data_IF_895201274661
#
_entry.id   IF_895201274661
#
_cell.length_a   1.000
_cell.length_b   1.000
_cell.length_c   1.000
_cell.angle_alpha   90.00
_cell.angle_beta   90.00
_cell.angle_gamma   90.00
#
_symmetry.space_group_name_H-M   'P 1'
#
loop_
_entity.id
_entity.type
_entity.pdbx_description
1 polymer ?
#
# COMPACT_ATOMS: atom_id res chain seq x y z
N UNK A 1 10.90 -1.14 19.90
CA UNK A 1 10.19 0.19 20.06
C UNK A 1 8.85 0.72 20.08
N UNK A 2 8.98 1.01 20.95
CA UNK A 2 7.00 1.36 20.99
C UNK A 2 6.80 2.59 20.14
N UNK A 3 5.80 2.13 19.34
CA UNK A 3 5.21 3.08 18.48
C UNK A 3 4.77 4.47 19.13
N UNK A 4 5.51 5.41 19.15
CA UNK A 4 4.95 6.76 20.00
C UNK A 4 3.54 7.42 18.95
N UNK A 5 2.21 7.19 19.66
CA UNK A 5 1.00 7.18 18.38
C UNK A 5 0.87 8.59 19.49
N UNK A 6 1.10 9.65 18.88
CA UNK A 6 0.47 10.95 19.20
C UNK A 6 -0.59 10.96 18.57
N UNK A 7 -1.37 11.15 19.85
CA UNK A 7 -3.49 11.80 20.02
C UNK A 7 -3.01 12.95 18.56
N UNK A 8 -4.32 13.24 17.81
CA UNK A 8 -4.29 14.29 17.04
C UNK A 8 -5.71 14.58 16.97
N UNK A 9 -6.20 15.00 15.92
CA UNK A 9 -7.79 15.35 14.97
C UNK A 9 -7.35 14.66 13.71
N UNK A 10 -8.78 14.39 13.68
CA UNK A 10 -9.03 14.22 12.16
C UNK A 10 -9.73 15.66 11.91
N UNK A 11 -9.92 15.72 10.92
CA UNK A 11 -10.44 17.07 10.47
C UNK A 11 -10.95 17.14 8.45
N UNK A 12 -12.45 17.68 8.58
CA UNK A 12 -12.97 17.82 7.51
C UNK A 12 -13.00 19.13 7.15
N UNK A 13 -12.22 19.57 5.99
CA UNK A 13 -12.59 20.92 5.39
C UNK A 13 -13.74 21.05 4.31
N UNK A 14 -14.43 21.77 3.82
CA UNK A 14 -15.53 22.15 3.12
C UNK A 14 -14.78 23.04 2.04
N UNK A 15 -15.23 23.05 1.26
CA UNK A 15 -14.98 24.65 -0.11
C UNK A 15 -16.38 24.79 -0.34
N UNK A 16 -16.75 26.43 -0.34
CA UNK A 16 -17.50 27.40 -0.63
C UNK A 16 -18.15 27.67 -1.75
N UNK A 17 -16.82 26.89 -2.87
CA UNK A 17 -17.58 26.85 -4.29
C UNK A 17 -18.47 25.86 -4.27
N UNK A 18 -18.44 24.51 -4.19
CA UNK A 18 -19.25 23.26 -3.75
C UNK A 18 -19.61 22.47 -2.44
N UNK A 19 -20.66 22.49 -2.40
CA UNK A 19 -21.11 22.02 -1.06
C UNK A 19 -20.70 20.62 -0.62
N UNK A 20 -19.96 19.51 -1.82
CA UNK A 20 -19.87 18.61 -2.20
C UNK A 20 -18.69 18.16 -2.17
N UNK A 21 -17.98 19.42 -2.11
CA UNK A 21 -15.96 19.01 -2.38
C UNK A 21 -15.51 19.52 -1.41
N UNK A 22 -15.09 18.15 -0.52
CA UNK A 22 -14.34 18.37 0.73
C UNK A 22 -13.06 17.86 0.80
N UNK A 23 -12.21 18.93 1.61
CA UNK A 23 -10.50 17.92 2.05
C UNK A 23 -10.97 17.30 3.30
N UNK A 24 -10.16 15.80 3.46
CA UNK A 24 -10.14 15.46 4.45
C UNK A 24 -8.15 15.07 4.93
N UNK A 25 -8.29 15.27 6.23
CA UNK A 25 -7.21 14.69 6.41
C UNK A 25 -6.54 14.63 8.25
N UNK A 26 -5.57 14.24 8.66
CA UNK A 26 -5.27 14.20 10.14
C UNK A 26 -3.97 15.33 10.67
N UNK A 27 -3.98 15.60 11.88
CA UNK A 27 -3.02 16.60 12.26
C UNK A 27 -2.93 16.25 13.74
N UNK A 28 -1.60 16.40 14.25
CA UNK A 28 -1.53 16.25 15.57
C UNK A 28 -1.45 17.93 16.01
N UNK A 29 -1.58 19.13 15.95
CA UNK A 29 -1.92 20.65 15.48
C UNK A 29 -3.47 20.67 15.55
N UNK A 30 -3.83 21.76 16.34
CA UNK A 30 -5.24 22.22 16.31
C UNK A 30 -6.02 22.45 14.83
N UNK A 31 -6.95 21.92 14.60
CA UNK A 31 -7.09 21.60 13.17
C UNK A 31 -7.71 23.28 12.25
N UNK A 32 -8.21 24.30 13.10
CA UNK A 32 -7.50 25.82 12.92
C UNK A 32 -6.43 26.37 12.16
N UNK A 33 -5.29 25.44 12.74
CA UNK A 33 -4.10 26.01 12.24
C UNK A 33 -3.54 24.58 10.72
N UNK A 34 -4.21 23.64 11.00
CA UNK A 34 -3.83 23.21 9.43
C UNK A 34 -4.85 24.34 8.33
N UNK A 35 -6.14 24.44 8.58
CA UNK A 35 -6.89 25.03 7.70
C UNK A 35 -6.33 26.39 7.42
N UNK A 36 -5.58 27.11 8.19
CA UNK A 36 -4.84 28.31 7.72
C UNK A 36 -3.81 28.08 6.97
N UNK A 37 -3.13 27.16 7.33
CA UNK A 37 -2.23 26.50 6.23
C UNK A 37 -2.43 26.20 4.70
N UNK A 38 -3.68 25.35 5.01
CA UNK A 38 -4.17 24.99 3.29
C UNK A 38 -4.82 26.55 3.06
N UNK A 39 -4.80 27.20 3.57
CA UNK A 39 -5.59 28.51 2.76
C UNK A 39 -4.41 29.97 2.52
N UNK A 40 -3.64 29.31 3.20
CA UNK A 40 -2.11 30.48 2.42
C UNK A 40 -0.82 29.35 1.16
N UNK A 41 -0.75 28.15 1.56
CA UNK A 41 -0.16 27.71 0.59
C UNK A 41 -0.49 27.54 -0.66
N UNK A 42 -0.45 28.47 -1.56
CA UNK A 42 -1.29 28.67 -2.95
C UNK A 42 -0.84 27.42 -3.68
N UNK A 43 0.87 26.92 -3.70
CA UNK A 43 1.06 25.86 -4.40
C UNK A 43 1.14 24.66 -3.95
N UNK A 44 0.46 24.35 -2.92
CA UNK A 44 -0.32 22.83 -2.41
C UNK A 44 -1.58 22.91 -2.94
N UNK A 45 -2.00 21.80 -3.39
CA UNK A 45 -3.36 20.77 -3.83
C UNK A 45 -4.41 21.99 -3.61
N UNK A 46 -4.70 22.15 -2.63
CA UNK A 46 -5.79 22.52 -1.57
C UNK A 46 -5.71 24.14 -1.46
N UNK A 47 -4.29 24.59 -1.50
CA UNK A 47 -4.23 25.99 -1.57
C UNK A 47 -4.52 26.87 -3.56
N UNK A 48 -4.28 25.39 -4.01
CA UNK A 48 -4.19 25.80 -5.26
C UNK A 48 -5.81 25.89 -5.79
N UNK A 49 -6.70 25.81 -5.14
CA UNK A 49 -8.35 25.54 -5.41
C UNK A 49 -8.74 26.67 -4.59
N UNK A 50 -8.06 27.56 -3.56
CA UNK A 50 -8.62 28.67 -2.80
C UNK A 50 -7.47 29.81 -4.31
N UNK A 51 -6.25 29.66 -4.49
CA UNK A 51 -6.02 30.92 -5.63
C UNK A 51 -7.33 30.55 -7.21
N UNK A 52 -7.66 29.30 -7.81
CA UNK A 52 -8.56 29.71 -8.85
C UNK A 52 -9.80 29.83 -8.42
N UNK A 53 -10.02 30.06 -7.25
CA UNK A 53 -11.59 29.80 -6.74
C UNK A 53 -11.68 31.33 -6.13
N UNK A 54 -10.49 31.87 -5.43
CA UNK A 54 -10.57 33.13 -5.01
C UNK A 54 -11.26 32.73 -3.41
N UNK A 55 -11.81 31.90 -3.03
CA UNK A 55 -12.74 31.31 -2.04
C UNK A 55 -12.11 30.15 -0.68
N UNK A 56 -11.81 30.71 0.15
CA UNK A 56 -11.26 30.25 1.22
C UNK A 56 -12.09 28.35 1.80
N UNK A 57 -10.99 27.54 2.16
CA UNK A 57 -12.00 26.20 2.87
C UNK A 57 -12.29 26.86 4.14
N UNK A 58 -12.96 26.41 4.68
CA UNK A 58 -14.09 26.37 6.34
C UNK A 58 -13.95 25.42 6.66
N UNK A 59 -13.77 25.24 7.94
CA UNK A 59 -13.49 24.00 8.61
C UNK A 59 -15.13 23.08 9.34
N UNK A 60 -15.40 22.64 8.87
CA UNK A 60 -16.72 21.66 8.27
C UNK A 60 -17.05 20.56 9.50
N UNK A 61 -16.05 20.16 9.89
CA UNK A 61 -15.96 19.45 11.78
C UNK A 61 -14.36 18.82 11.37
N UNK A 62 -14.28 18.39 13.08
CA UNK A 62 -13.27 17.42 13.52
C UNK A 62 -13.51 16.96 14.99
N UNK A 63 -12.80 15.40 14.95
CA UNK A 63 -12.64 14.63 16.15
C UNK A 63 -11.59 14.35 16.36
N UNK A 64 -11.36 14.15 17.93
CA UNK A 64 -9.96 14.24 18.62
C UNK A 64 -10.07 12.67 18.25
N UNK A 65 -8.64 11.97 18.04
CA UNK A 65 -8.92 10.55 17.79
C UNK A 65 -7.22 10.15 18.63
N UNK A 66 -7.28 9.24 19.11
CA UNK A 66 -5.54 8.59 19.20
C UNK A 66 -4.95 8.31 18.62
N UNK A 67 -5.19 7.76 17.23
CA UNK A 67 -3.99 7.46 16.22
C UNK A 67 -4.87 8.18 15.12
N UNK A 68 -4.25 9.44 14.36
CA UNK A 68 -4.85 10.24 13.71
C UNK A 68 -4.68 9.23 12.37
N UNK A 69 -3.21 8.55 12.12
CA UNK A 69 -3.00 8.04 10.21
C UNK A 69 -4.32 6.61 10.88
N UNK A 70 -4.34 5.78 11.84
CA UNK A 70 -5.35 4.94 11.59
C UNK A 70 -6.57 5.08 12.04
N UNK A 71 -7.39 5.93 12.12
CA UNK A 71 -8.37 7.23 12.03
C UNK A 71 -8.79 7.54 10.42
N UNK A 72 -7.81 8.12 9.64
CA UNK A 72 -7.33 8.22 8.09
C UNK A 72 -7.56 7.12 7.51
N UNK A 73 -6.99 6.08 8.49
CA UNK A 73 -7.24 4.70 6.84
C UNK A 73 -8.73 4.44 7.12
N UNK A 74 -9.15 4.43 8.44
CA UNK A 74 -10.47 3.63 9.15
C UNK A 74 -11.36 4.82 7.67
N UNK A 75 -11.24 6.06 7.91
CA UNK A 75 -12.75 7.15 7.36
C UNK A 75 -12.58 6.31 5.78
N UNK A 76 -11.16 6.03 5.17
CA UNK A 76 -11.58 6.13 3.54
C UNK A 76 -11.83 4.51 3.40
N UNK A 77 -11.35 3.53 4.61
CA UNK A 77 -12.01 1.97 3.87
C UNK A 77 -13.57 2.13 4.12
N UNK A 78 -14.35 2.55 5.15
CA UNK A 78 -15.61 3.36 4.72
C UNK A 78 -16.24 3.99 3.84
N UNK A 79 -15.39 4.91 3.18
CA UNK A 79 -15.75 6.24 2.19
C UNK A 79 -15.43 5.68 0.45
N UNK A 80 -14.09 4.66 0.46
CA UNK A 80 -13.97 4.14 -0.84
C UNK A 80 -14.89 3.99 -2.07
N UNK A 81 -16.18 3.54 -1.90
CA UNK A 81 -17.23 3.82 -2.88
C UNK A 81 -17.89 4.40 -3.24
N UNK A 82 -17.64 5.48 -2.60
CA UNK A 82 -18.39 7.17 -2.93
C UNK A 82 -17.74 8.01 -3.37
N UNK A 83 -16.36 7.81 -3.15
CA UNK A 83 -15.44 9.23 -3.75
C UNK A 83 -14.71 9.49 -4.97
N UNK A 84 -14.74 10.75 -5.59
CA UNK A 84 -14.36 10.66 -6.74
C UNK A 84 -13.22 11.85 -6.80
N UNK A 85 -11.95 11.41 -6.64
CA UNK A 85 -10.45 12.04 -6.83
C UNK A 85 -10.72 13.69 -7.26
N UNK A 86 -10.76 14.71 -6.65
CA UNK A 86 -10.77 16.14 -7.67
C UNK A 86 -9.81 16.55 -7.92
N UNK A 87 -9.58 16.42 -9.56
CA UNK A 87 -8.06 17.26 -10.21
C UNK A 87 -7.21 16.08 -9.67
N UNK A 88 -7.37 14.92 -9.91
CA UNK A 88 -5.99 14.16 -9.66
C UNK A 88 -5.47 14.05 -7.88
N UNK A 89 -6.00 15.09 -7.14
CA UNK A 89 -5.20 14.86 -5.78
C UNK A 89 -6.32 13.63 -4.91
N UNK A 90 -5.38 13.22 -4.08
CA UNK A 90 -5.79 12.32 -3.45
C UNK A 90 -6.40 12.47 -1.26
N UNK A 91 -6.27 13.85 -1.67
CA UNK A 91 -6.92 14.40 -0.25
C UNK A 91 -7.53 15.54 -0.34
N UNK A 92 -8.37 15.45 -1.42
CA UNK A 92 -9.71 16.24 -1.84
C UNK A 92 -10.29 15.74 -2.92
N UNK A 93 -11.69 15.30 -2.52
CA UNK A 93 -12.83 14.33 -2.72
C UNK A 93 -14.08 15.09 -3.23
N UNK A 94 -14.93 14.69 -4.12
CA UNK A 94 -16.15 15.11 -4.15
C UNK A 94 -16.83 14.01 -3.35
N UNK A 95 -17.85 14.26 -2.33
CA UNK A 95 -18.29 13.07 -1.31
C UNK A 95 -19.86 14.15 -1.22
N UNK A 96 -20.91 12.81 -1.20
CA UNK A 96 -21.86 13.26 -0.38
C UNK A 96 -21.84 13.14 1.29
N UNK A 97 -22.34 14.11 1.42
CA UNK A 97 -22.30 14.48 3.06
C UNK A 97 -22.67 13.28 4.24
N UNK A 98 -23.27 12.00 3.80
CA UNK A 98 -23.66 11.00 4.33
C UNK A 98 -22.46 10.14 4.43
N UNK A 99 -21.75 10.07 3.50
CA UNK A 99 -20.29 9.07 2.98
C UNK A 99 -19.52 9.88 4.11
N UNK A 100 -19.24 11.11 4.00
CA UNK A 100 -18.34 11.87 5.49
C UNK A 100 -18.45 11.22 6.59
N UNK A 101 -20.12 11.26 6.58
CA UNK A 101 -20.34 11.45 7.69
C UNK A 101 -20.21 9.74 8.50
N UNK A 102 -20.34 9.01 7.87
CA UNK A 102 -19.99 7.23 7.61
C UNK A 102 -18.57 7.09 7.75
N UNK A 103 -17.69 7.89 7.14
CA UNK A 103 -16.26 7.92 7.60
C UNK A 103 -15.72 8.20 8.60
N UNK A 104 -16.21 9.89 8.99
CA UNK A 104 -16.27 9.93 10.59
C UNK A 104 -16.60 9.11 11.51
N UNK A 105 -17.84 8.56 11.24
CA UNK A 105 -17.63 7.39 12.46
C UNK A 105 -17.18 6.04 12.18
N UNK A 106 -16.62 5.65 11.44
CA UNK A 106 -15.63 4.42 11.56
C UNK A 106 -14.59 5.37 11.80
N UNK A 107 -13.75 6.46 11.53
CA UNK A 107 -12.56 7.42 12.45
C UNK A 107 -12.42 7.17 13.51
N UNK A 108 -13.84 7.95 14.36
CA UNK A 108 -13.94 7.77 15.75
C UNK A 108 -13.94 6.42 16.21
N UNK A 109 -14.70 5.65 15.77
CA UNK A 109 -14.57 4.01 16.11
C UNK A 109 -13.24 2.91 16.11
N UNK A 110 -12.20 3.38 15.12
CA UNK A 110 -10.97 3.06 14.75
C UNK A 110 -10.06 2.68 15.88
N UNK A 111 -9.49 3.87 17.29
CA UNK A 111 -9.13 3.57 18.49
C UNK A 111 -8.00 3.64 18.32
N UNK A 112 -6.96 2.77 18.73
CA UNK A 112 -5.49 2.71 17.94
C UNK A 112 -4.88 1.56 17.51
N UNK A 113 -4.24 1.67 16.38
CA UNK A 113 -3.82 0.55 15.57
C UNK A 113 -2.95 -0.54 16.23
N UNK A 114 -3.72 -1.49 15.74
CA UNK A 114 -3.32 -2.89 16.91
C UNK A 114 -1.74 -2.91 15.95
N UNK A 115 -0.83 -3.01 17.37
CA UNK A 115 0.88 -3.68 17.55
C UNK A 115 0.76 -4.45 15.36
N UNK A 116 1.66 -3.58 14.82
CA UNK A 116 1.88 -4.86 14.00
C UNK A 116 2.92 -5.74 13.69
N UNK A 117 2.20 -6.83 13.46
CA UNK A 117 3.18 -7.93 13.10
C UNK A 117 4.71 -7.46 13.04
N UNK A 118 5.75 -8.12 13.44
CA UNK A 118 7.13 -7.95 13.38
C UNK A 118 7.10 -7.61 11.87
N UNK A 119 7.54 -6.82 11.19
CA UNK A 119 7.60 -6.67 9.96
C UNK A 119 8.93 -8.28 9.76
N UNK A 120 8.12 -8.88 8.53
CA UNK A 120 8.00 -10.62 8.20
C UNK A 120 9.41 -10.02 7.62
N UNK A 121 10.24 -10.75 7.95
CA UNK A 121 11.96 -11.31 7.84
C UNK A 121 11.93 -11.15 6.54
N UNK A 122 12.68 -9.81 6.19
CA UNK A 122 12.53 -9.77 4.85
C UNK A 122 13.75 -10.98 4.60
N UNK A 123 12.65 -12.18 3.65
CA UNK A 123 13.75 -13.79 3.17
C UNK A 123 14.39 -12.74 2.63
N UNK A 124 15.94 -12.66 3.08
CA UNK A 124 17.15 -12.04 2.32
C UNK A 124 17.81 -13.20 1.06
N UNK A 125 18.58 -12.81 0.44
CA UNK A 125 19.08 -13.30 -0.34
C UNK A 125 19.98 -14.80 0.56
N UNK A 126 20.58 -14.38 2.12
CA UNK A 126 21.48 -15.23 3.14
C UNK A 126 19.97 -16.06 3.38
N UNK A 127 19.04 -15.97 3.29
CA UNK A 127 17.83 -16.98 3.83
C UNK A 127 17.73 -17.65 2.88
N UNK A 128 17.73 -17.07 1.43
CA UNK A 128 17.08 -18.16 0.20
C UNK A 128 19.06 -19.25 -0.13
N UNK A 129 19.71 -18.38 0.32
CA UNK A 129 20.96 -19.29 0.26
C UNK A 129 21.25 -20.68 0.62
N UNK A 130 20.90 -20.27 2.33
CA UNK A 130 20.61 -21.42 3.74
C UNK A 130 19.56 -21.85 3.20
N UNK A 131 18.73 -21.92 2.69
CA UNK A 131 17.27 -22.70 2.12
C UNK A 131 17.88 -23.66 0.65
N UNK A 132 18.54 -23.16 0.23
CA UNK A 132 18.91 -23.82 -0.77
C UNK A 132 20.59 -24.65 -0.88
N UNK A 133 21.25 -24.32 0.90
CA UNK A 133 21.74 -25.42 1.26
C UNK A 133 22.53 -26.67 0.53
N UNK A 134 23.09 -27.45 -0.15
CA UNK A 134 23.48 -29.26 -0.28
C UNK A 134 22.50 -29.14 -1.35
N UNK A 135 21.42 -28.35 -2.02
CA UNK A 135 20.67 -28.50 -3.29
C UNK A 135 21.54 -28.46 -4.46
N UNK A 136 22.70 -27.51 -4.24
CA UNK A 136 23.44 -27.69 -5.89
C UNK A 136 22.88 -26.46 -6.54
N UNK A 137 21.71 -25.67 -5.72
CA UNK A 137 21.37 -24.46 -6.73
C UNK A 137 21.80 -23.41 -6.14
N UNK A 138 22.10 -22.12 -6.87
CA UNK A 138 22.86 -20.88 -6.22
C UNK A 138 21.79 -20.06 -7.21
N UNK A 139 21.11 -19.06 -6.57
CA UNK A 139 20.80 -17.79 -6.58
C UNK A 139 21.48 -16.47 -7.24
N UNK A 140 21.82 -16.52 -8.47
CA UNK A 140 22.82 -15.36 -9.43
C UNK A 140 22.01 -14.15 -9.39
N UNK A 141 20.94 -13.81 -9.33
CA UNK A 141 20.34 -12.88 -9.69
C UNK A 141 21.19 -11.64 -9.09
N UNK A 142 21.44 -10.38 -9.20
CA UNK A 142 22.41 -9.23 -8.72
C UNK A 142 21.49 -9.03 -7.78
N UNK A 143 20.11 -8.34 -7.92
CA UNK A 143 18.87 -7.79 -7.29
C UNK A 143 18.03 -9.30 -6.53
N UNK A 144 17.71 -9.12 -5.47
CA UNK A 144 16.75 -10.10 -5.02
C UNK A 144 15.99 -9.31 -4.39
N UNK A 145 14.54 -9.31 -5.19
CA UNK A 145 13.66 -7.74 -4.25
C UNK A 145 12.54 -8.95 -3.40
N UNK A 146 12.61 -10.23 -3.05
CA UNK A 146 11.92 -11.07 -2.06
C UNK A 146 11.44 -12.37 -3.06
N UNK A 147 10.86 -13.00 -1.81
CA UNK A 147 10.24 -14.39 -2.51
C UNK A 147 8.95 -14.99 -3.19
N UNK A 148 8.31 -14.11 -3.36
CA UNK A 148 7.38 -13.47 -4.84
C UNK A 148 7.75 -13.47 -5.96
N UNK A 149 8.63 -13.05 -5.96
CA UNK A 149 10.15 -12.25 -7.07
C UNK A 149 10.33 -13.28 -8.12
N UNK A 150 10.51 -13.53 -9.22
CA UNK A 150 11.37 -14.82 -10.15
C UNK A 150 12.54 -14.11 -10.20
N UNK A 151 13.32 -14.86 -9.78
CA UNK A 151 14.72 -14.55 -9.96
C UNK A 151 15.56 -15.70 -10.50
N UNK A 152 16.50 -15.71 -11.09
CA UNK A 152 17.49 -16.34 -11.73
C UNK A 152 18.18 -17.15 -10.77
N UNK A 153 18.38 -18.29 -10.99
CA UNK A 153 19.21 -19.75 -10.36
C UNK A 153 19.83 -20.25 -11.10
N UNK A 154 20.92 -21.03 -10.94
CA UNK A 154 21.94 -21.84 -12.13
C UNK A 154 22.49 -23.45 -10.74
N UNK A 155 21.91 -24.25 -11.16
CA UNK A 155 22.18 -25.49 -10.75
C UNK A 155 24.05 -25.89 -10.71
N UNK A 156 24.33 -27.03 -10.46
CA UNK A 156 25.62 -27.52 -10.06
C UNK A 156 25.57 -28.28 -11.34
N UNK A 157 24.82 -28.82 -12.37
CA UNK A 157 24.94 -28.94 -13.89
C UNK A 157 25.32 -27.87 -15.01
N UNK A 158 25.44 -26.55 -14.00
CA UNK A 158 25.58 -25.39 -15.10
C UNK A 158 24.37 -24.73 -15.88
N UNK A 159 22.63 -25.59 -15.70
CA UNK A 159 21.26 -24.99 -15.89
C UNK A 159 21.21 -23.36 -15.71
N UNK A 160 20.83 -22.80 -16.63
CA UNK A 160 20.46 -21.43 -16.07
C UNK A 160 19.07 -21.65 -16.09
N UNK A 161 18.26 -21.02 -15.16
CA UNK A 161 16.45 -20.66 -15.36
C UNK A 161 16.14 -19.85 -14.00
N UNK A 162 14.57 -18.98 -14.26
CA UNK A 162 14.13 -18.04 -13.95
C UNK A 162 12.99 -18.89 -13.55
N UNK A 163 12.50 -18.62 -12.00
CA UNK A 163 11.53 -18.91 -11.45
C UNK A 163 11.23 -17.77 -9.78
N UNK A 164 10.22 -18.39 -9.84
CA UNK A 164 9.56 -17.18 -8.51
C UNK A 164 10.53 -18.52 -6.92
N UNK A 165 11.14 -17.35 -6.05
CA UNK A 165 11.78 -17.84 -5.30
C UNK A 165 11.45 -18.91 -4.44
N UNK A 166 9.82 -18.57 -3.98
CA UNK A 166 9.12 -19.14 -3.10
C UNK A 166 9.17 -20.69 -3.45
N UNK A 167 9.26 -21.23 -4.92
CA UNK A 167 9.32 -22.37 -5.81
C UNK A 167 10.21 -23.24 -5.99
N UNK A 168 11.14 -22.62 -6.26
CA UNK A 168 12.37 -23.24 -6.13
C UNK A 168 12.98 -23.67 -4.76
N UNK A 169 12.54 -22.96 -3.51
CA UNK A 169 12.68 -23.40 -2.18
C UNK A 169 12.15 -24.52 -2.05
N UNK A 170 10.71 -24.64 -2.69
CA UNK A 170 9.74 -25.65 -2.12
C UNK A 170 10.18 -26.88 -3.05
N UNK A 171 10.89 -26.67 -3.86
CA UNK A 171 10.73 -27.90 -4.93
C UNK A 171 12.69 -28.16 -4.32
N UNK A 172 13.66 -28.07 -4.19
CA UNK A 172 14.71 -28.10 -4.27
C UNK A 172 15.34 -28.87 -5.16
N UNK A 173 14.75 -28.35 -6.58
CA UNK A 173 15.36 -29.28 -7.94
C UNK A 173 15.35 -28.32 -9.04
N UNK A 174 16.51 -28.20 -10.20
CA UNK A 174 16.60 -27.78 -10.90
C UNK A 174 15.51 -28.04 -12.07
N UNK A 175 14.70 -27.63 -13.25
CA UNK A 175 13.48 -28.06 -13.53
C UNK A 175 13.73 -28.52 -14.75
N UNK A 176 15.73 -28.11 -15.04
CA UNK A 176 16.06 -28.91 -15.97
C UNK A 176 16.50 -30.35 -16.00
N UNK A 177 17.18 -30.57 -14.97
CA UNK A 177 17.62 -31.39 -14.09
C UNK A 177 16.54 -32.76 -13.74
N UNK A 178 15.32 -32.36 -13.70
CA UNK A 178 14.25 -33.33 -13.80
C UNK A 178 13.75 -34.27 -14.95
N UNK A 179 13.99 -35.67 -15.15
CA UNK A 179 13.46 -36.41 -15.69
C UNK A 179 11.92 -35.98 -16.34
N UNK A 180 12.13 -35.97 -17.85
CA UNK A 180 10.66 -35.17 -18.10
C UNK A 180 9.75 -36.59 -18.32
N UNK A 181 9.64 -37.73 -17.74
CA UNK A 181 9.03 -38.47 -17.28
C UNK A 181 8.00 -37.86 -16.35
N UNK A 182 8.58 -37.25 -15.32
CA UNK A 182 7.73 -36.94 -13.84
C UNK A 182 6.99 -35.45 -14.41
N UNK A 183 7.33 -34.76 -15.50
CA UNK A 183 6.82 -33.85 -15.34
C UNK A 183 5.82 -34.17 -16.86
N UNK A 184 5.00 -35.17 -17.64
CA UNK A 184 4.29 -34.83 -17.94
C UNK A 184 2.73 -35.27 -16.82
N UNK A 185 3.06 -35.44 -15.54
CA UNK A 185 2.21 -35.68 -14.75
C UNK A 185 1.70 -34.19 -14.24
N UNK A 186 2.76 -33.46 -14.42
CA UNK A 186 2.05 -31.93 -13.91
C UNK A 186 1.68 -31.33 -14.49
N UNK A 187 2.24 -30.92 -15.87
CA UNK A 187 1.56 -30.11 -16.72
C UNK A 187 0.80 -30.29 -17.88
N UNK A 188 -0.39 -30.47 -18.26
CA UNK A 188 -0.85 -31.10 -18.12
C UNK A 188 -0.81 -30.71 -19.95
N UNK A 189 -0.78 -31.45 -21.28
CA UNK A 189 -0.76 -31.90 -22.46
C UNK A 189 -0.70 -30.12 -23.44
N UNK A 190 -0.91 -29.10 -22.76
CA UNK A 190 -0.82 -28.01 -23.77
C UNK A 190 0.70 -27.18 -24.05
N UNK A 191 1.85 -27.65 -23.66
CA UNK A 191 3.15 -27.16 -24.09
C UNK A 191 3.83 -27.58 -25.43
N UNK A 192 3.21 -28.58 -25.99
CA UNK A 192 4.12 -29.31 -27.16
C UNK A 192 3.94 -28.28 -28.57
N UNK A 193 2.94 -27.39 -28.31
CA UNK A 193 2.71 -26.63 -29.44
C UNK A 193 4.18 -25.12 -29.98
N UNK A 194 4.69 -24.87 -29.18
CA UNK A 194 5.31 -23.90 -29.37
C UNK A 194 6.65 -24.16 -29.44
N UNK A 195 7.97 -25.29 -29.90
CA UNK A 195 8.69 -25.85 -30.06
C UNK A 195 9.28 -26.41 -31.43
N UNK A 196 8.49 -25.51 -32.36
CA UNK A 196 9.48 -26.41 -33.87
C UNK A 196 9.33 -25.12 -34.71
#
# INVERSE_FOLDING_TARGET
>A
MKADYRAGYFYVLVHPSDPNLYKVGVTVLHPEKRLAQHNSQLDKHAGRIVRETGQKWELKTYIAVPDPYWAERAFWGATMIGCMPFRGGIEVDKMVWEDVQAGLNAAEKAGIRPPQPPPRVAKSRAWVNAQLEGTGITLTARRYPGPAWVAEYQCAKGHVFTERTKEVVARKSCPCCVDWDWAEGYWGKGLRASLR
#
